data_IF_385325994227
#
_entry.id   IF_385325994227
#
_cell.length_a   1.000
_cell.length_b   1.000
_cell.length_c   1.000
_cell.angle_alpha   90.00
_cell.angle_beta   90.00
_cell.angle_gamma   90.00
#
_symmetry.space_group_name_H-M   'P 1'
#
loop_
_entity.id
_entity.type
_entity.pdbx_description
1 polymer ?
#
# COMPACT_ATOMS: atom_id res chain seq x y z
N UNK A 1 -18.81 6.67 -21.28
CA UNK A 1 -19.03 5.36 -21.87
C UNK A 1 -18.48 4.54 -21.52
N UNK A 2 -17.57 4.27 -20.35
CA UNK A 2 -16.77 3.08 -19.96
C UNK A 2 -17.55 2.48 -18.99
N UNK A 3 -18.06 3.42 -18.34
CA UNK A 3 -18.68 3.06 -17.00
C UNK A 3 -20.52 2.89 -17.03
N UNK A 4 -20.83 3.02 -18.63
CA UNK A 4 -22.18 2.44 -18.55
C UNK A 4 -21.94 1.10 -19.51
N UNK A 5 -21.32 0.88 -19.77
CA UNK A 5 -20.74 -0.41 -20.47
C UNK A 5 -20.71 -1.59 -19.40
N UNK A 6 -19.45 -1.06 -17.98
CA UNK A 6 -19.30 -1.97 -17.13
C UNK A 6 -20.96 -2.02 -16.31
N UNK A 7 -21.10 -1.17 -15.83
CA UNK A 7 -22.65 -1.32 -15.43
C UNK A 7 -23.77 -1.89 -15.90
N UNK A 8 -23.72 -2.15 -17.52
CA UNK A 8 -24.42 -2.71 -18.64
C UNK A 8 -24.07 -4.43 -18.00
N UNK A 9 -22.68 -4.64 -18.04
CA UNK A 9 -22.33 -6.31 -17.76
C UNK A 9 -22.68 -6.50 -16.17
N UNK A 10 -23.50 -5.93 -15.18
CA UNK A 10 -23.38 -6.23 -13.99
C UNK A 10 -22.25 -5.81 -13.11
N UNK A 11 -21.52 -5.08 -13.04
CA UNK A 11 -20.06 -5.15 -12.86
C UNK A 11 -20.72 -4.06 -11.52
N UNK A 12 -20.08 -4.12 -10.14
CA UNK A 12 -20.85 -3.11 -8.89
C UNK A 12 -19.63 -2.99 -8.10
N UNK A 13 -17.92 -3.07 -8.57
CA UNK A 13 -17.25 -2.78 -8.03
C UNK A 13 -16.18 -2.68 -8.94
N UNK A 14 -15.71 -1.63 -9.26
CA UNK A 14 -13.96 -1.67 -9.54
C UNK A 14 -12.67 -1.32 -8.98
N UNK A 15 -11.88 -2.36 -9.36
CA UNK A 15 -10.45 -1.87 -8.80
C UNK A 15 -10.04 -1.34 -9.69
N UNK A 16 -8.65 0.22 -8.85
CA UNK A 16 -8.06 0.85 -9.57
C UNK A 16 -6.62 0.57 -9.26
N UNK A 17 -5.61 0.78 -10.16
CA UNK A 17 -4.22 0.56 -9.80
C UNK A 17 -3.82 1.73 -9.46
N UNK A 18 -2.43 1.48 -8.84
CA UNK A 18 -2.47 2.85 -7.53
C UNK A 18 -2.33 4.09 -8.45
N UNK A 19 -3.04 5.33 -7.72
CA UNK A 19 -3.15 6.51 -8.08
C UNK A 19 -2.43 7.76 -7.50
N UNK A 20 -1.89 7.09 -6.09
CA UNK A 20 -1.24 8.06 -6.02
C UNK A 20 0.14 8.72 -6.94
N UNK A 21 0.51 10.22 -6.81
CA UNK A 21 1.63 10.94 -7.77
C UNK A 21 3.02 9.73 -7.32
N UNK A 22 3.28 9.20 -8.98
CA UNK A 22 4.56 8.24 -8.97
C UNK A 22 5.68 8.37 -10.20
N UNK A 23 6.55 8.20 -9.56
CA UNK A 23 8.02 8.50 -10.71
C UNK A 23 7.56 8.59 -12.45
N UNK A 24 7.81 9.30 -13.00
CA UNK A 24 7.31 8.95 -14.75
C UNK A 24 5.89 9.13 -15.13
N UNK A 25 5.57 9.24 -16.38
CA UNK A 25 4.57 9.54 -17.26
C UNK A 25 3.51 8.35 -17.22
N UNK A 26 4.55 7.25 -17.66
CA UNK A 26 3.42 5.92 -17.56
C UNK A 26 4.15 4.92 -17.19
N UNK A 27 3.11 4.07 -16.05
CA UNK A 27 3.63 2.89 -15.29
C UNK A 27 2.19 2.24 -14.63
N UNK A 28 2.53 0.99 -14.03
CA UNK A 28 1.56 0.71 -13.20
C UNK A 28 1.07 2.05 -12.06
N UNK A 29 2.13 2.47 -11.31
CA UNK A 29 1.56 3.01 -10.29
C UNK A 29 2.27 2.72 -8.89
N UNK A 30 3.11 1.65 -9.00
CA UNK A 30 3.59 0.78 -7.78
C UNK A 30 4.85 1.47 -7.03
N UNK A 31 5.13 2.63 -7.88
CA UNK A 31 7.04 3.41 -7.58
C UNK A 31 6.21 4.72 -6.75
N UNK A 32 5.04 4.92 -5.84
CA UNK A 32 4.46 5.73 -5.33
C UNK A 32 5.77 6.98 -4.81
N UNK A 33 5.31 8.34 -4.85
CA UNK A 33 6.55 9.16 -4.99
C UNK A 33 5.33 10.40 -3.09
N UNK A 34 4.34 10.20 -3.59
CA UNK A 34 3.57 11.21 -2.78
C UNK A 34 2.42 10.28 -2.84
N UNK A 35 2.15 9.88 -1.42
CA UNK A 35 0.63 9.09 -0.99
C UNK A 35 -0.41 9.87 -0.63
N UNK A 36 -0.20 10.99 -0.85
CA UNK A 36 -1.00 12.33 -0.42
C UNK A 36 -1.89 13.14 -1.71
N UNK A 37 -1.27 12.31 -2.95
CA UNK A 37 -1.52 13.34 -4.25
C UNK A 37 -1.65 12.17 -4.86
N UNK A 38 -2.75 13.05 -5.83
CA UNK A 38 -2.75 11.81 -6.79
C UNK A 38 -2.66 11.97 -8.44
N UNK A 39 -2.46 10.95 -8.81
CA UNK A 39 -1.29 11.45 -10.46
C UNK A 39 -1.66 12.40 -10.93
N UNK A 40 -1.02 13.20 -11.64
CA UNK A 40 -0.91 14.25 -12.46
C UNK A 40 -1.49 14.06 -13.77
N UNK A 41 -0.88 12.82 -14.08
CA UNK A 41 -0.98 12.65 -15.69
C UNK A 41 -2.30 11.78 -15.74
N UNK A 42 -3.05 11.64 -15.06
CA UNK A 42 -4.48 11.09 -14.89
C UNK A 42 -5.22 11.98 -14.65
N UNK A 43 -4.96 13.42 -14.37
CA UNK A 43 -5.81 14.74 -14.64
C UNK A 43 -5.49 14.65 -12.85
N UNK A 44 -5.11 14.29 -11.75
CA UNK A 44 -5.04 14.83 -10.49
C UNK A 44 -6.35 14.31 -9.66
N UNK A 45 -6.37 15.05 -8.76
CA UNK A 45 -7.39 15.21 -7.61
C UNK A 45 -8.86 15.13 -8.56
N UNK A 46 -9.45 16.32 -8.95
CA UNK A 46 -10.80 16.73 -9.49
C UNK A 46 -11.26 15.34 -10.50
N UNK A 47 -10.12 15.24 -11.15
CA UNK A 47 -10.54 13.92 -12.78
C UNK A 47 -10.78 12.92 -11.73
N UNK A 48 -10.18 12.44 -10.62
CA UNK A 48 -10.44 11.27 -9.53
C UNK A 48 -11.61 11.13 -8.73
N UNK A 49 -11.76 12.48 -8.17
CA UNK A 49 -13.40 12.56 -7.32
C UNK A 49 -14.35 12.74 -8.57
N UNK A 50 -14.04 13.28 -9.69
CA UNK A 50 -15.05 13.08 -10.63
C UNK A 50 -15.77 11.62 -11.27
N UNK A 51 -13.89 10.84 -11.22
CA UNK A 51 -15.00 9.33 -11.91
C UNK A 51 -15.12 8.62 -10.86
N UNK A 52 -15.14 8.63 -9.16
CA UNK A 52 -15.18 8.08 -8.20
C UNK A 52 -17.33 8.45 -8.02
N UNK A 53 -17.13 9.74 -8.54
CA UNK A 53 -18.73 10.69 -8.29
C UNK A 53 -19.71 9.60 -9.30
N UNK A 54 -19.04 9.58 -10.81
CA UNK A 54 -19.67 8.57 -11.81
C UNK A 54 -19.55 7.29 -11.58
N UNK A 55 -18.73 6.70 -11.10
CA UNK A 55 -18.76 5.37 -10.83
C UNK A 55 -19.96 4.96 -9.70
N UNK A 56 -20.45 5.66 -8.57
CA UNK A 56 -21.23 5.50 -7.63
C UNK A 56 -22.63 6.04 -8.19
N UNK A 57 -22.77 7.08 -9.11
CA UNK A 57 -24.27 6.98 -9.60
C UNK A 57 -24.44 5.79 -10.81
N UNK A 58 -23.65 5.01 -10.93
CA UNK A 58 -24.20 3.98 -11.67
C UNK A 58 -24.14 2.49 -10.45
N UNK A 59 -24.12 2.97 -8.93
CA UNK A 59 -23.99 1.92 -8.22
C UNK A 59 -22.98 0.83 -8.52
N UNK A 60 -21.59 1.32 -8.87
CA UNK A 60 -20.36 0.91 -8.92
C UNK A 60 -19.79 1.51 -7.67
N UNK A 61 -18.69 0.66 -6.94
CA UNK A 61 -18.06 0.87 -5.67
C UNK A 61 -16.34 1.07 -6.13
N UNK A 62 -15.67 2.08 -5.52
CA UNK A 62 -14.56 2.41 -6.28
C UNK A 62 -13.35 1.58 -5.16
N UNK A 63 -12.60 0.83 -5.10
CA UNK A 63 -11.80 0.24 -4.67
C UNK A 63 -10.25 0.22 -5.05
N UNK A 64 -9.43 1.31 -4.10
CA UNK A 64 -8.12 2.35 -4.66
C UNK A 64 -7.10 0.99 -3.92
N UNK A 65 -6.12 0.86 -4.83
CA UNK A 65 -4.77 0.15 -4.61
C UNK A 65 -4.20 0.66 -3.87
N UNK A 66 -3.19 0.44 -2.89
CA UNK A 66 -2.14 1.13 -2.38
C UNK A 66 -0.92 0.61 -2.36
N UNK A 67 0.22 1.14 -2.02
CA UNK A 67 1.35 0.61 -1.92
C UNK A 67 2.20 1.68 -1.04
N UNK A 68 2.18 0.66 0.61
CA UNK A 68 2.68 0.38 1.66
C UNK A 68 3.28 -0.36 1.92
N UNK A 69 3.91 -1.16 1.02
CA UNK A 69 5.11 -2.57 1.57
C UNK A 69 6.26 -1.31 1.03
N UNK A 70 6.31 -0.66 0.27
CA UNK A 70 8.04 -0.07 -0.13
C UNK A 70 7.81 1.17 -0.53
N UNK A 71 9.02 2.30 -0.46
CA UNK A 71 9.08 3.36 -1.00
C UNK A 71 9.76 3.24 -2.60
N UNK A 72 9.27 3.73 -3.68
CA UNK A 72 10.17 3.83 -4.80
C UNK A 72 11.72 4.87 -4.47
N UNK A 73 12.77 4.07 -4.36
CA UNK A 73 14.19 4.09 -4.34
C UNK A 73 14.57 5.80 -4.91
N UNK A 74 13.58 5.97 -6.25
CA UNK A 74 14.11 7.50 -7.09
C UNK A 74 12.95 7.98 -6.39
N UNK A 75 12.66 8.32 -5.73
CA UNK A 75 11.52 9.10 -5.16
C UNK A 75 11.99 9.50 -3.70
N UNK A 76 12.96 8.76 -3.33
CA UNK A 76 13.21 8.80 -1.70
C UNK A 76 14.20 10.29 -1.65
N UNK A 77 15.01 10.70 -2.62
CA UNK A 77 15.47 12.05 -2.51
C UNK A 77 14.51 13.35 -1.74
N UNK A 78 13.80 13.36 -2.63
CA UNK A 78 12.01 14.48 -2.64
C UNK A 78 11.33 13.88 -0.42
N UNK A 79 11.77 13.08 -0.14
CA UNK A 79 11.07 12.49 0.50
C UNK A 79 12.18 12.85 2.06
N UNK A 80 13.30 12.16 1.71
CA UNK A 80 14.67 12.26 2.42
C UNK A 80 14.76 13.69 3.02
N UNK A 81 14.49 14.92 2.01
CA UNK A 81 15.32 16.41 2.41
C UNK A 81 14.07 16.61 3.57
N UNK A 82 12.73 16.10 3.91
CA UNK A 82 12.13 16.47 5.25
C UNK A 82 12.49 15.65 6.24
N UNK A 83 13.34 14.83 6.50
CA UNK A 83 13.67 14.30 7.27
C UNK A 83 15.13 14.60 7.64
N UNK A 84 16.18 14.03 6.60
CA UNK A 84 17.41 14.39 6.94
C UNK A 84 17.79 14.53 5.83
N UNK A 85 19.03 15.34 5.53
CA UNK A 85 19.93 15.53 4.30
C UNK A 85 20.95 14.36 4.44
N UNK A 86 21.36 13.68 5.34
CA UNK A 86 22.26 12.66 5.08
C UNK A 86 21.73 11.44 5.75
N UNK A 87 21.71 10.07 5.21
CA UNK A 87 21.12 9.17 5.04
C UNK A 87 21.40 8.32 6.37
N UNK A 88 22.31 8.54 7.43
CA UNK A 88 22.53 8.36 8.89
C UNK A 88 21.91 8.87 9.61
N UNK A 89 21.28 10.09 8.98
CA UNK A 89 20.48 10.96 10.19
C UNK A 89 18.96 10.41 9.99
N UNK A 90 18.44 9.41 9.28
CA UNK A 90 17.15 9.32 8.76
C UNK A 90 16.66 7.88 9.77
N UNK A 91 16.58 8.30 11.09
CA UNK A 91 16.13 7.58 11.76
C UNK A 91 14.57 7.61 12.59
N UNK A 92 13.57 9.02 11.98
CA UNK A 92 12.36 8.31 12.73
C UNK A 92 11.30 8.17 11.25
N UNK A 93 11.88 8.82 10.10
CA UNK A 93 9.98 8.64 8.94
C UNK A 93 10.14 7.83 8.10
N UNK A 94 11.02 7.22 7.08
CA UNK A 94 11.00 6.82 5.97
C UNK A 94 11.34 4.95 5.76
N UNK A 95 12.71 4.60 6.32
CA UNK A 95 13.57 2.92 5.81
C UNK A 95 13.91 2.63 7.15
N UNK A 96 14.07 1.74 6.57
CA UNK A 96 14.58 1.10 7.93
C UNK A 96 16.04 0.27 7.51
N UNK A 97 16.88 0.52 8.24
CA UNK A 97 18.57 0.37 8.15
C UNK A 97 19.18 1.41 8.01
N UNK A 98 20.49 1.74 8.20
CA UNK A 98 21.16 3.18 8.32
C UNK A 98 22.24 2.67 7.78
N UNK A 99 23.13 3.88 6.87
CA UNK A 99 24.09 3.54 6.24
C UNK A 99 25.56 2.69 7.09
N UNK A 100 25.49 3.39 8.54
CA UNK A 100 26.11 1.97 8.66
C UNK A 100 26.45 1.13 9.84
N UNK A 101 25.30 0.48 9.55
CA UNK A 101 24.46 -0.92 9.98
C UNK A 101 24.93 -1.75 8.29
N UNK A 102 24.81 -1.17 7.21
CA UNK A 102 24.84 -2.24 6.09
C UNK A 102 25.93 -1.97 5.62
N UNK A 103 26.57 -2.53 4.24
CA UNK A 103 27.35 -2.11 3.46
C UNK A 103 26.62 -2.54 2.77
N UNK A 104 26.10 -1.34 2.00
CA UNK A 104 25.43 -1.08 0.82
C UNK A 104 25.51 -0.03 0.07
N UNK A 105 25.79 0.29 -1.14
CA UNK A 105 26.00 1.29 -2.12
C UNK A 105 24.68 2.91 -2.46
N UNK A 106 23.70 2.05 -1.81
CA UNK A 106 22.50 3.33 -1.88
C UNK A 106 22.49 3.66 -0.18
N UNK A 107 22.99 3.78 0.68
CA UNK A 107 23.28 3.67 1.78
C UNK A 107 22.52 3.04 3.33
N UNK A 108 22.50 2.21 2.71
CA UNK A 108 22.30 0.95 3.93
C UNK A 108 20.72 0.91 4.41
N UNK A 109 19.71 1.24 3.23
CA UNK A 109 18.05 0.96 3.49
C UNK A 109 17.85 -0.69 2.80
N UNK A 110 17.12 -0.92 3.48
CA UNK A 110 16.17 -2.44 3.79
C UNK A 110 15.61 -2.11 2.34
N UNK A 111 15.81 -3.25 1.44
CA UNK A 111 15.15 -3.79 0.09
C UNK A 111 13.99 -4.63 1.00
N UNK A 112 12.73 -4.51 0.58
CA UNK A 112 12.05 -5.21 0.95
C UNK A 112 12.40 -6.33 -0.09
N UNK A 113 13.07 -6.86 -1.11
CA UNK A 113 13.39 -8.34 -1.63
C UNK A 113 12.70 -7.90 -3.09
N UNK A 114 12.02 -7.10 -3.67
CA UNK A 114 11.34 -6.99 -5.11
C UNK A 114 10.95 -5.59 -5.22
N UNK A 115 10.85 -4.56 -4.51
CA UNK A 115 10.22 -3.27 -5.48
C UNK A 115 10.85 -2.16 -4.98
N UNK A 116 11.48 -2.64 -3.65
CA UNK A 116 11.86 -0.92 -3.00
C UNK A 116 12.72 -1.08 -1.71
N UNK A 117 12.69 0.42 -1.17
CA UNK A 117 12.73 0.54 0.30
C UNK A 117 11.67 0.13 1.60
N UNK A 118 11.68 -0.54 2.31
CA UNK A 118 11.10 -0.64 3.37
C UNK A 118 10.79 0.10 4.23
N UNK A 119 9.65 0.69 4.87
CA UNK A 119 9.10 1.39 5.49
C UNK A 119 9.54 1.29 6.75
N UNK A 120 10.00 2.49 8.18
CA UNK A 120 10.15 1.93 9.41
C UNK A 120 9.02 2.24 9.81
N UNK A 121 8.01 0.66 10.16
CA UNK A 121 7.11 0.59 10.72
C UNK A 121 7.33 0.96 12.06
N UNK A 122 8.23 0.68 12.84
CA UNK A 122 9.00 0.73 13.92
C UNK A 122 8.49 2.48 14.50
N UNK A 123 8.45 3.30 13.48
CA UNK A 123 8.37 4.74 13.82
C UNK A 123 6.75 4.70 13.49
N UNK A 124 6.02 5.44 14.86
CA UNK A 124 4.75 6.03 14.91
C UNK A 124 4.21 6.52 13.95
N UNK A 125 5.12 7.92 13.75
CA UNK A 125 4.90 9.24 12.59
C UNK A 125 5.00 8.09 10.85
N UNK A 126 5.59 7.25 10.47
CA UNK A 126 5.27 6.14 9.33
C UNK A 126 4.35 5.58 9.22
N UNK A 127 3.40 4.98 10.32
CA UNK A 127 2.74 4.48 10.40
C UNK A 127 1.33 5.04 10.25
N UNK A 128 1.50 6.24 11.23
CA UNK A 128 0.48 7.45 10.78
C UNK A 128 0.14 8.30 9.66
N UNK A 129 1.46 8.33 8.77
CA UNK A 129 1.45 8.69 7.17
C UNK A 129 0.59 7.64 6.62
N UNK A 130 1.10 6.67 6.83
CA UNK A 130 -0.03 5.41 5.61
C UNK A 130 -1.46 5.20 6.06
N UNK A 131 -1.97 5.20 7.40
CA UNK A 131 -3.23 5.59 7.88
C UNK A 131 -4.02 6.58 7.50
N UNK A 132 -3.33 8.23 7.68
CA UNK A 132 -3.75 9.28 7.53
C UNK A 132 -3.99 9.24 5.32
N UNK A 133 -3.09 8.92 5.02
CA UNK A 133 -3.24 8.25 3.39
C UNK A 133 -3.92 7.95 3.19
N UNK A 134 -4.31 7.19 3.62
CA UNK A 134 -5.64 6.09 3.16
C UNK A 134 -7.27 6.60 3.96
N UNK A 135 -7.34 7.18 4.55
CA UNK A 135 -8.29 8.13 6.05
C UNK A 135 -8.35 9.51 4.75
N UNK A 136 -7.34 10.30 3.86
CA UNK A 136 -7.49 10.62 3.22
C UNK A 136 -8.32 10.71 1.50
N UNK A 137 -8.24 9.20 1.55
CA UNK A 137 -8.71 8.79 0.05
C UNK A 137 -9.95 8.44 0.29
N UNK A 138 -10.33 7.72 1.96
CA UNK A 138 -11.89 7.68 2.14
C UNK A 138 -12.68 9.38 2.19
N UNK A 139 -12.53 9.94 2.66
CA UNK A 139 -12.95 11.20 3.23
C UNK A 139 -13.10 12.21 1.84
N UNK A 140 -11.77 12.67 1.25
CA UNK A 140 -11.63 13.15 -0.28
C UNK A 140 -11.82 12.80 -1.00
N UNK A 141 -11.34 11.54 -1.41
CA UNK A 141 -12.00 10.93 -2.75
C UNK A 141 -13.33 10.26 -2.40
N UNK A 142 -13.66 9.79 -1.47
CA UNK A 142 -14.93 8.87 -1.76
C UNK A 142 -14.62 7.94 -2.08
N UNK A 143 -13.39 7.26 -1.89
CA UNK A 143 -13.65 5.36 -2.28
C UNK A 143 -14.45 4.72 -1.35
N UNK A 144 -14.41 3.49 -1.80
CA UNK A 144 -15.15 2.23 -0.82
C UNK A 144 -14.39 1.47 -0.43
N UNK A 145 -13.23 1.31 -0.80
CA UNK A 145 -12.44 0.18 0.06
C UNK A 145 -11.30 0.30 -0.62
N UNK A 146 -10.43 -0.83 -0.22
CA UNK A 146 -8.37 -0.56 -0.71
C UNK A 146 -8.48 -1.83 -0.59
N UNK A 147 -7.51 -2.34 -2.12
CA UNK A 147 -6.70 -3.50 -1.86
C UNK A 147 -5.01 -2.84 -1.80
N UNK A 148 -4.48 -3.45 -0.56
CA UNK A 148 -3.21 -3.39 -0.26
C UNK A 148 -2.21 -4.53 -0.71
N UNK A 149 -1.07 -3.62 -2.04
CA UNK A 149 -0.02 -4.09 -2.34
C UNK A 149 0.39 -4.90 -1.75
N UNK A 150 1.42 -6.21 -1.52
CA UNK A 150 2.05 -7.13 -1.12
C UNK A 150 1.73 -7.25 0.74
N UNK A 151 0.84 -7.17 0.74
CA UNK A 151 0.73 -7.36 2.28
C UNK A 151 2.14 -8.29 2.56
N UNK A 152 2.27 -8.86 2.37
CA UNK A 152 3.33 -10.39 2.93
C UNK A 152 4.75 -9.49 3.23
N UNK A 153 4.78 -8.77 2.23
CA UNK A 153 6.13 -7.99 2.82
C UNK A 153 5.80 -6.92 3.77
N UNK A 154 4.74 -6.71 4.48
CA UNK A 154 4.58 -5.64 5.65
C UNK A 154 4.93 -6.47 6.58
N UNK A 155 4.05 -7.49 6.96
CA UNK A 155 3.81 -8.19 8.09
C UNK A 155 4.81 -9.95 8.21
N UNK A 156 5.33 -10.05 7.38
CA UNK A 156 5.93 -11.51 7.50
C UNK A 156 7.42 -11.47 7.05
N UNK A 157 7.91 -11.59 6.15
CA UNK A 157 9.07 -11.97 5.30
C UNK A 157 10.16 -11.34 4.84
N UNK A 158 9.95 -10.26 4.20
CA UNK A 158 10.71 -9.91 3.19
C UNK A 158 12.25 -8.59 3.62
N UNK A 159 11.29 -8.31 4.99
CA UNK A 159 12.59 -7.35 5.55
C UNK A 159 14.03 -8.27 6.61
N UNK A 160 14.98 -7.95 5.30
CA UNK A 160 15.97 -8.82 5.58
C UNK A 160 17.39 -7.52 5.61
N UNK A 161 18.52 -7.23 6.71
CA UNK A 161 19.78 -7.19 6.22
C UNK A 161 20.26 -7.66 5.00
N UNK A 162 20.84 -6.18 4.49
CA UNK A 162 21.73 -6.56 3.21
C UNK A 162 22.46 -8.11 2.68
N UNK A 163 22.82 -8.65 4.29
CA UNK A 163 23.70 -9.41 4.78
C UNK A 163 23.18 -11.06 4.76
N UNK A 164 21.33 -10.30 4.22
CA UNK A 164 20.50 -11.78 4.04
C UNK A 164 20.00 -12.48 5.54
N UNK A 165 20.52 -11.58 6.94
CA UNK A 165 20.17 -11.86 8.10
C UNK A 165 18.23 -10.88 8.39
N UNK A 166 17.56 -11.76 8.93
CA UNK A 166 16.19 -10.56 9.45
C UNK A 166 16.62 -10.05 9.96
N UNK A 167 15.38 -8.74 9.90
CA UNK A 167 15.49 -7.54 10.99
C UNK A 167 14.53 -8.49 12.54
N UNK A 168 15.25 -8.29 13.72
CA UNK A 168 14.45 -8.86 14.71
C UNK A 168 12.88 -7.62 14.91
N UNK A 169 11.91 -8.27 14.80
CA UNK A 169 10.51 -7.91 15.13
C UNK A 169 10.46 -6.86 14.45
N UNK A 170 11.17 -6.67 13.08
CA UNK A 170 10.17 -5.80 11.64
C UNK A 170 8.39 -6.06 11.47
N UNK A 171 8.76 -7.45 11.11
CA UNK A 171 6.94 -8.02 11.38
C UNK A 171 6.42 -7.40 12.28
N UNK A 172 6.47 -7.40 13.46
CA UNK A 172 5.71 -7.04 14.33
C UNK A 172 5.24 -5.76 14.16
N UNK A 173 5.80 -4.67 14.02
CA UNK A 173 5.60 -3.46 13.72
C UNK A 173 5.17 -3.26 12.33
N UNK A 174 5.09 -4.01 11.53
CA UNK A 174 4.16 -4.06 9.92
C UNK A 174 2.60 -5.00 10.50
N UNK A 175 2.80 -5.42 11.31
CA UNK A 175 1.59 -6.16 11.71
C UNK A 175 0.64 -5.19 12.10
N UNK A 176 1.63 -4.42 13.07
CA UNK A 176 1.11 -3.54 14.71
C UNK A 176 0.29 -2.09 13.07
N UNK A 177 1.11 -1.54 12.33
CA UNK A 177 0.68 -0.88 10.96
C UNK A 177 -0.53 -1.24 10.70
N UNK A 178 -0.55 -2.45 10.47
CA UNK A 178 -2.04 -3.20 9.55
C UNK A 178 -3.25 -3.21 10.18
N UNK A 179 -3.25 -3.69 11.27
CA UNK A 179 -4.21 -3.44 12.42
C UNK A 179 -4.62 -2.34 12.75
N UNK A 180 -3.62 -1.07 13.04
CA UNK A 180 -3.85 0.26 13.30
C UNK A 180 -4.58 0.95 12.00
N UNK A 181 -3.93 0.22 10.75
CA UNK A 181 -4.84 0.71 9.58
C UNK A 181 -6.52 0.51 9.48
N UNK A 182 -6.50 -0.86 9.70
CA UNK A 182 -7.56 -1.42 9.22
C UNK A 182 -8.40 -1.20 10.32
N UNK A 183 -8.33 -1.45 11.87
CA UNK A 183 -9.05 -0.57 12.85
C UNK A 183 -9.57 0.89 12.45
N UNK A 184 -8.61 1.33 12.19
CA UNK A 184 -9.04 3.13 12.18
C UNK A 184 -10.12 3.46 10.36
N UNK A 185 -10.02 2.82 9.68
CA UNK A 185 -10.60 2.93 8.03
C UNK A 185 -11.88 2.51 8.86
N UNK A 186 -12.07 1.08 9.41
CA UNK A 186 -13.81 0.82 9.86
C UNK A 186 -14.16 1.76 10.79
N UNK A 187 -13.39 2.62 11.76
CA UNK A 187 -13.91 3.92 12.56
C UNK A 187 -14.51 4.74 11.43
N UNK A 188 -13.71 5.19 10.50
CA UNK A 188 -14.06 6.55 9.61
C UNK A 188 -15.04 5.92 8.78
N UNK A 189 -15.43 4.77 8.00
CA UNK A 189 -16.39 3.53 7.40
C UNK A 189 -16.29 2.68 7.76
N UNK A 190 -17.56 2.19 8.79
CA UNK A 190 -17.79 0.84 9.03
C UNK A 190 -17.77 0.12 7.73
N UNK A 191 -18.61 0.06 6.37
CA UNK A 191 -18.58 -0.91 5.81
C UNK A 191 -17.46 -0.51 4.46
N UNK A 192 -16.14 -0.36 4.63
CA UNK A 192 -14.97 0.20 4.01
C UNK A 192 -14.49 -1.43 3.54
N UNK A 193 -14.58 -2.11 2.38
CA UNK A 193 -13.79 -2.48 1.61
C UNK A 193 -12.23 -3.37 1.91
N UNK A 194 -11.92 -3.99 2.13
CA UNK A 194 -10.45 -4.04 2.61
C UNK A 194 -9.84 -5.20 2.42
N UNK A 195 -9.12 -5.18 1.48
CA UNK A 195 -8.73 -6.25 0.43
C UNK A 195 -7.14 -6.33 0.43
N UNK A 196 -6.10 -7.59 1.25
CA UNK A 196 -5.04 -7.50 0.92
C UNK A 196 -4.37 -8.32 -0.14
N UNK A 197 -3.35 -7.72 -0.74
CA UNK A 197 -2.38 -8.65 -1.82
C UNK A 197 -1.51 -9.65 -0.80
N UNK A 198 -2.14 -11.19 -0.84
CA UNK A 198 -1.49 -12.02 0.67
C UNK A 198 -1.60 -13.48 -0.17
N UNK A 199 0.14 -14.11 -0.42
CA UNK A 199 0.06 -15.26 -1.02
C UNK A 199 0.49 -16.10 0.40
N UNK A 200 -0.05 -15.91 1.67
CA UNK A 200 1.53 -16.58 2.74
C UNK A 200 0.25 -17.87 3.38
N UNK A 201 -1.08 -17.80 3.07
CA UNK A 201 -2.39 -18.71 3.57
C UNK A 201 -2.37 -18.39 4.56
N UNK A 202 -1.77 -17.34 5.18
CA UNK A 202 -2.10 -17.28 7.02
C UNK A 202 -3.50 -16.73 7.06
N UNK A 203 -4.45 -17.23 8.09
CA UNK A 203 -5.57 -17.14 8.55
C UNK A 203 -5.75 -15.83 9.42
N UNK A 204 -4.80 -15.78 9.77
CA UNK A 204 -4.25 -14.22 10.54
C UNK A 204 -4.82 -12.94 9.61
N UNK A 205 -4.56 -13.21 8.04
CA UNK A 205 -5.20 -11.88 7.75
C UNK A 205 -6.56 -11.64 7.44
N UNK A 206 -7.06 -12.43 7.16
CA UNK A 206 -8.68 -12.04 7.67
C UNK A 206 -9.42 -12.22 8.86
N UNK A 207 -8.59 -12.46 9.90
CA UNK A 207 -8.63 -12.46 11.26
C UNK A 207 -9.31 -11.21 11.79
N UNK A 208 -10.26 -11.05 12.86
CA UNK A 208 -10.47 -9.67 13.24
C UNK A 208 -8.97 -9.37 14.24
N UNK A 209 -8.79 -8.15 14.45
CA UNK A 209 -7.59 -7.59 15.20
C UNK A 209 -7.83 -7.95 16.82
N UNK A 210 -9.06 -7.90 17.25
CA UNK A 210 -9.46 -8.40 18.69
C UNK A 210 -8.92 -9.68 18.83
N UNK A 211 -8.60 -10.75 17.51
CA UNK A 211 -8.84 -12.24 17.38
C UNK A 211 -6.83 -12.03 17.20
N UNK A 212 -6.10 -11.21 17.11
CA UNK A 212 -5.25 -10.93 16.84
C UNK A 212 -4.84 -11.41 15.27
N UNK A 213 -5.47 -10.95 14.22
CA UNK A 213 -5.33 -10.94 13.06
C UNK A 213 -4.80 -9.71 12.69
N UNK A 214 -5.25 -9.39 11.19
CA UNK A 214 -5.05 -8.23 10.58
C UNK A 214 -6.21 -7.28 9.99
N UNK A 215 -7.39 -8.23 9.94
CA UNK A 215 -8.73 -7.44 10.07
C UNK A 215 -9.13 -6.86 8.41
N UNK A 216 -8.35 -7.63 7.28
CA UNK A 216 -8.31 -7.38 6.21
C UNK A 216 -10.11 -8.49 5.83
N UNK A 217 -10.96 -8.10 4.92
CA UNK A 217 -12.13 -9.19 4.48
C UNK A 217 -11.82 -10.03 3.63
N UNK A 218 -10.94 -10.06 2.89
CA UNK A 218 -10.15 -10.42 1.88
C UNK A 218 -9.13 -10.78 1.75
N UNK A 219 -8.66 -11.99 0.53
CA UNK A 219 -6.82 -11.90 0.11
C UNK A 219 -7.43 -12.42 -1.49
N UNK A 220 -6.60 -11.33 -1.97
CA UNK A 220 -5.99 -11.92 -3.25
C UNK A 220 -5.56 -12.69 -3.69
N UNK A 221 -5.24 -13.81 -3.82
CA UNK A 221 -4.28 -15.10 -4.01
C UNK A 221 -4.09 -15.49 -5.36
N UNK A 222 -3.06 -15.29 -5.50
CA UNK A 222 -2.44 -15.69 -7.07
C UNK A 222 -3.06 -17.15 -7.49
N UNK A 223 -2.76 -18.43 -6.28
CA UNK A 223 -3.03 -19.31 -6.72
C UNK A 223 -4.72 -19.78 -7.12
N UNK A 224 -5.47 -18.89 -6.89
CA UNK A 224 -6.86 -18.72 -7.69
C UNK A 224 -6.67 -18.46 -9.37
N UNK A 225 -5.88 -17.17 -9.54
CA UNK A 225 -5.85 -16.78 -10.84
C UNK A 225 -5.32 -17.91 -11.68
N UNK A 226 -3.98 -18.61 -11.44
CA UNK A 226 -3.24 -19.52 -11.65
C UNK A 226 -4.63 -20.67 -12.51
N UNK A 227 -5.41 -20.87 -10.77
CA UNK A 227 -6.00 -22.39 -10.62
C UNK A 227 -7.35 -21.92 -12.39
N UNK A 228 -7.20 -21.11 -12.39
CA UNK A 228 -8.78 -20.44 -12.91
C UNK A 228 -8.52 -20.33 -15.02
N UNK A 229 -7.11 -19.88 -15.16
CA UNK A 229 -6.57 -19.14 -15.95
C UNK A 229 -5.85 -20.32 -16.74
N UNK A 230 -5.11 -21.23 -16.01
CA UNK A 230 -3.89 -22.04 -16.14
C UNK A 230 -2.20 -21.46 -16.12
N UNK A 231 -1.34 -21.96 -15.98
CA UNK A 231 0.03 -21.73 -15.70
C UNK A 231 -0.31 -21.33 -17.70
N UNK A 232 0.58 -20.12 -17.99
CA UNK A 232 1.29 -20.13 -19.22
C UNK A 232 2.51 -21.18 -19.18
N UNK A 233 2.12 -22.51 -20.30
CA UNK A 233 3.47 -23.04 -20.41
C UNK A 233 4.83 -22.34 -21.17
#
# INVERSE_FOLDING_TARGET
QKLDYLAGLGINAVELMPMAEFSGAVAWGYGDTHHFCIESSAGGRNKYRHFVRECHRRGIAVIQDVVYNHFDGRATRAQWQYDSQAPEQNNYYWYDGRAADYVQPDGGYLDNGSTGWTPRYSEEVVRQQFISSAAFLLEEMHVDGFRVDLTQAIHRDNVRHADGRGLPNANLFGQKMLREWSRTLRLIKPNVMLIAEDHTGWDGVTQLPEAGGLGFDATGFAALSHNLLGDPD
#
